data_IF_571694753256
#
_entry.id   IF_571694753256
#
_cell.length_a   1.000
_cell.length_b   1.000
_cell.length_c   1.000
_cell.angle_alpha   90.00
_cell.angle_beta   90.00
_cell.angle_gamma   90.00
#
_symmetry.space_group_name_H-M   'P 1'
#
loop_
_entity.id
_entity.type
_entity.pdbx_description
1 polymer ?
#
# COMPACT_ATOMS: atom_id res chain seq x y z
N UNK A 1 -42.77 28.47 28.69
CA UNK A 1 -41.95 27.84 28.80
C UNK A 1 -41.59 26.54 28.00
N UNK A 2 -40.61 26.74 26.94
CA UNK A 2 -40.17 25.75 26.16
C UNK A 2 -38.81 25.03 26.85
N UNK A 3 -38.91 24.15 26.77
CA UNK A 3 -37.54 23.40 27.54
C UNK A 3 -36.61 22.85 26.41
N UNK A 4 -35.45 23.43 25.72
CA UNK A 4 -34.43 23.05 25.02
C UNK A 4 -33.90 21.83 25.65
N UNK A 5 -34.00 20.54 24.52
CA UNK A 5 -32.95 19.90 24.76
C UNK A 5 -31.76 19.57 24.01
N UNK A 6 -30.59 19.63 24.60
CA UNK A 6 -29.36 19.79 23.90
C UNK A 6 -28.59 18.13 24.17
N UNK A 7 -29.07 17.72 22.57
CA UNK A 7 -28.26 15.99 22.06
C UNK A 7 -26.91 16.65 21.82
N UNK A 8 -26.47 15.90 23.02
CA UNK A 8 -24.79 15.65 22.25
C UNK A 8 -24.57 14.38 21.84
N UNK A 9 -23.95 14.61 20.75
CA UNK A 9 -23.60 13.34 19.92
C UNK A 9 -21.87 13.10 19.90
N UNK A 10 -21.78 11.90 20.57
CA UNK A 10 -20.30 11.58 20.16
C UNK A 10 -19.89 10.49 19.32
N UNK A 11 -19.51 11.13 18.50
CA UNK A 11 -18.87 10.18 17.44
C UNK A 11 -17.34 9.87 16.96
N UNK A 12 -16.69 8.20 16.93
CA UNK A 12 -15.63 8.16 17.07
C UNK A 12 -14.88 8.28 15.64
N UNK A 13 -14.29 8.38 14.68
CA UNK A 13 -13.64 7.84 13.06
C UNK A 13 -13.93 6.12 13.37
N UNK A 14 -14.34 6.05 12.08
CA UNK A 14 -14.64 4.16 11.77
C UNK A 14 -12.85 4.03 11.76
N UNK A 15 -12.64 2.85 12.09
CA UNK A 15 -11.64 2.06 11.96
C UNK A 15 -11.14 1.03 11.23
N UNK A 16 -10.62 1.16 9.96
CA UNK A 16 -10.44 0.05 8.98
C UNK A 16 -8.99 -0.26 8.38
N UNK A 17 -9.06 -1.43 8.00
CA UNK A 17 -7.41 -1.99 7.67
C UNK A 17 -7.68 -2.34 5.91
N UNK A 18 -6.48 -1.52 5.17
CA UNK A 18 -6.61 -0.97 3.78
C UNK A 18 -5.62 -2.09 3.45
N UNK A 19 -5.09 -3.01 4.20
CA UNK A 19 -3.61 -4.00 3.46
C UNK A 19 -4.17 -5.31 4.01
N UNK A 20 -5.53 -5.11 3.50
CA UNK A 20 -5.97 -7.09 3.71
C UNK A 20 -5.80 -8.41 2.51
N UNK A 21 -5.09 -7.44 1.46
CA UNK A 21 -5.02 -8.45 0.09
C UNK A 21 -3.48 -8.01 -0.31
N UNK A 22 -3.20 -9.12 -0.77
CA UNK A 22 -1.54 -8.60 -1.60
C UNK A 22 -1.80 -7.24 -2.76
N UNK A 23 -2.74 -7.72 -3.28
CA UNK A 23 -3.21 -6.32 -4.40
C UNK A 23 -4.78 -5.99 -4.24
N UNK A 24 -4.79 -5.05 -4.42
CA UNK A 24 -6.47 -4.52 -4.27
C UNK A 24 -6.49 -3.34 -5.31
N UNK A 25 -7.47 -3.18 -6.36
CA UNK A 25 -7.34 -1.88 -7.13
C UNK A 25 -9.18 -1.35 -6.51
N UNK A 26 -9.41 -0.11 -7.10
CA UNK A 26 -10.58 0.29 -7.29
C UNK A 26 -10.90 -0.09 -8.42
N UNK A 27 -11.19 0.07 -9.78
CA UNK A 27 -10.91 0.02 -11.02
C UNK A 27 -10.28 -1.07 -11.53
N UNK A 28 -9.39 -1.45 -11.40
CA UNK A 28 -7.99 -2.77 -12.07
C UNK A 28 -6.94 -3.14 -11.56
N UNK A 29 -7.60 -4.41 -11.32
CA UNK A 29 -5.88 -4.91 -11.22
C UNK A 29 -5.08 -6.00 -12.40
N UNK A 30 -4.30 -6.04 -13.14
CA UNK A 30 -3.88 -6.13 -14.45
C UNK A 30 -2.75 -7.05 -14.25
N UNK A 31 -2.78 -8.14 -13.85
CA UNK A 31 -0.95 -9.33 -14.08
C UNK A 31 -0.92 -9.69 -15.10
N UNK A 32 -0.37 -10.46 -15.37
CA UNK A 32 0.65 -10.33 -16.76
C UNK A 32 2.10 -11.10 -16.67
N UNK A 33 2.54 -11.58 -17.59
CA UNK A 33 4.01 -12.07 -17.87
C UNK A 33 4.34 -13.14 -16.81
N UNK A 34 3.83 -13.98 -16.22
CA UNK A 34 4.01 -14.67 -15.29
C UNK A 34 4.57 -13.88 -13.52
N UNK A 35 3.85 -13.31 -13.59
CA UNK A 35 3.22 -12.55 -12.08
C UNK A 35 2.34 -13.50 -11.60
N UNK A 36 3.05 -13.81 -10.05
CA UNK A 36 3.11 -14.78 -9.14
C UNK A 36 2.97 -14.14 -7.79
N UNK A 37 1.37 -14.47 -7.05
CA UNK A 37 1.40 -14.28 -5.15
C UNK A 37 1.41 -15.21 -4.55
N UNK A 38 2.32 -14.93 -3.37
CA UNK A 38 2.13 -15.77 -2.51
C UNK A 38 2.01 -15.29 -0.92
N UNK A 39 1.81 -15.77 0.05
CA UNK A 39 1.72 -14.92 1.50
C UNK A 39 3.09 -16.03 2.57
N UNK A 40 3.71 -14.81 3.57
CA UNK A 40 3.82 -15.43 4.34
C UNK A 40 3.25 -14.49 5.96
N UNK A 41 4.37 -14.39 7.14
CA UNK A 41 4.02 -13.93 8.01
C UNK A 41 5.50 -13.47 8.88
N UNK A 42 5.86 -12.57 8.97
CA UNK A 42 6.88 -11.29 9.33
C UNK A 42 7.15 -11.51 11.16
N UNK A 43 5.64 -11.71 11.51
CA UNK A 43 5.75 -11.92 13.17
C UNK A 43 6.18 -13.30 13.26
N UNK A 44 5.78 -14.33 12.37
CA UNK A 44 5.91 -15.69 13.01
C UNK A 44 7.16 -16.26 12.45
N UNK A 45 8.80 -15.70 12.09
CA UNK A 45 9.85 -16.40 11.16
C UNK A 45 10.14 -15.58 10.02
N UNK A 46 10.86 -16.52 9.19
CA UNK A 46 11.53 -15.74 8.14
C UNK A 46 10.37 -16.43 7.23
N UNK A 47 10.44 -15.08 5.99
CA UNK A 47 9.99 -15.66 4.67
C UNK A 47 9.80 -17.42 4.60
N UNK A 48 10.91 -17.92 4.43
CA UNK A 48 10.71 -19.39 4.00
C UNK A 48 10.34 -20.19 5.30
N UNK A 49 10.13 -19.64 6.34
CA UNK A 49 9.74 -20.40 7.21
C UNK A 49 7.94 -20.46 7.35
N UNK A 50 7.63 -19.50 6.84
CA UNK A 50 6.18 -19.18 7.35
C UNK A 50 5.35 -18.83 5.89
N UNK A 51 5.98 -19.27 4.80
CA UNK A 51 6.05 -19.33 2.98
C UNK A 51 4.66 -20.22 3.35
N UNK A 52 3.49 -19.89 2.63
CA UNK A 52 2.23 -20.39 2.20
C UNK A 52 2.15 -19.76 0.41
N UNK A 53 1.79 -21.24 -0.52
CA UNK A 53 1.41 -20.87 -1.44
C UNK A 53 -0.40 -20.42 -1.92
N UNK A 54 -0.33 -19.82 -0.64
CA UNK A 54 -2.22 -19.90 -0.88
C UNK A 54 -2.24 -18.30 0.34
N UNK A 55 -3.08 -17.40 0.37
CA UNK A 55 -3.19 -16.36 1.14
C UNK A 55 -2.28 -15.20 0.33
N UNK A 56 -2.22 -15.29 -0.66
CA UNK A 56 -1.21 -14.05 -1.55
C UNK A 56 -2.96 -13.52 -2.54
N UNK A 57 -3.94 -13.19 -1.55
CA UNK A 57 -5.19 -13.21 -2.35
C UNK A 57 -5.18 -11.60 -3.14
N UNK A 58 -5.89 -11.70 -4.71
CA UNK A 58 -5.70 -10.54 -5.13
C UNK A 58 -7.25 -9.89 -5.34
N UNK A 59 -7.47 -8.49 -5.48
CA UNK A 59 -8.90 -8.39 -5.57
C UNK A 59 -9.32 -7.07 -6.53
N UNK A 60 -10.75 -6.66 -7.13
CA UNK A 60 -10.85 -5.05 -7.12
C UNK A 60 -12.34 -4.43 -7.15
N UNK A 61 -12.87 -3.52 -7.19
CA UNK A 61 -14.46 -3.31 -7.82
C UNK A 61 -14.44 -3.62 -9.01
N UNK A 62 -13.60 -2.88 -9.70
CA UNK A 62 -14.12 -3.65 -10.88
C UNK A 62 -13.17 -4.61 -11.54
N UNK A 63 -12.22 -4.34 -12.49
CA UNK A 63 -11.92 -5.97 -13.05
C UNK A 63 -10.24 -6.59 -12.46
N UNK A 64 -10.48 -7.85 -12.81
CA UNK A 64 -8.89 -8.56 -11.93
C UNK A 64 -8.70 -9.38 -13.68
N UNK A 65 -7.55 -8.92 -13.60
CA UNK A 65 -7.41 -9.77 -15.20
C UNK A 65 -5.78 -10.56 -14.99
N UNK A 66 -5.89 -11.83 -14.99
CA UNK A 66 -4.84 -12.55 -15.50
C UNK A 66 -4.38 -13.21 -16.59
N UNK A 67 -3.44 -13.00 -16.30
CA UNK A 67 -2.82 -13.32 -18.00
C UNK A 67 -1.23 -13.97 -18.33
N UNK A 68 -1.22 -14.45 -20.11
CA UNK A 68 0.27 -14.58 -19.68
C UNK A 68 1.14 -15.61 -18.51
N UNK A 69 0.30 -16.44 -18.24
CA UNK A 69 1.16 -17.55 -16.85
C UNK A 69 1.17 -17.22 -15.71
N UNK A 70 0.09 -15.49 -15.83
CA UNK A 70 0.09 -15.27 -13.95
C UNK A 70 -0.18 -16.81 -12.75
N UNK A 71 0.17 -16.46 -11.93
CA UNK A 71 -0.40 -17.22 -10.90
C UNK A 71 -0.44 -17.04 -9.29
N UNK A 72 -2.12 -16.87 -9.63
CA UNK A 72 -2.26 -16.06 -7.80
C UNK A 72 -2.44 -17.30 -6.92
N UNK A 73 -1.48 -16.86 -5.81
CA UNK A 73 -1.41 -18.28 -4.24
C UNK A 73 -2.68 -17.61 -3.70
N UNK A 74 -3.58 -17.53 -4.68
CA UNK A 74 -4.85 -17.05 -2.98
C UNK A 74 -6.23 -16.55 -3.75
N UNK A 75 -7.14 -16.30 -3.46
CA UNK A 75 -8.23 -15.97 -4.18
C UNK A 75 -7.87 -14.78 -5.36
N UNK A 76 -8.79 -14.72 -6.10
CA UNK A 76 -9.24 -13.74 -6.90
C UNK A 76 -11.12 -13.12 -7.07
N UNK A 77 -10.51 -12.17 -7.00
CA UNK A 77 -12.34 -11.70 -6.60
C UNK A 77 -12.28 -10.16 -7.07
N UNK A 78 -14.19 -10.00 -7.41
CA UNK A 78 -14.34 -8.48 -7.82
C UNK A 78 -15.50 -8.24 -7.61
N UNK A 79 -15.96 -7.40 -7.64
CA UNK A 79 -17.64 -6.79 -7.38
C UNK A 79 -18.42 -6.63 -8.90
N UNK A 80 -17.17 -6.38 -9.50
CA UNK A 80 -18.62 -6.52 -11.15
C UNK A 80 -18.38 -7.98 -11.42
N UNK A 81 -19.88 -8.01 -11.80
CA UNK A 81 -20.13 -9.81 -12.07
C UNK A 81 -19.51 -9.69 -13.81
N UNK A 82 -19.31 -9.38 -14.20
CA UNK A 82 -18.08 -9.86 -15.32
C UNK A 82 -16.67 -8.73 -15.62
N UNK A 83 -15.95 -8.71 -14.37
CA UNK A 83 -14.96 -8.16 -14.32
C UNK A 83 -13.90 -8.97 -13.94
N UNK A 84 -14.07 -10.47 -13.76
CA UNK A 84 -12.76 -11.38 -13.64
C UNK A 84 -12.15 -12.35 -15.32
N UNK A 85 -11.26 -11.87 -15.20
CA UNK A 85 -10.86 -11.98 -16.88
C UNK A 85 -9.94 -12.93 -16.19
N UNK A 86 -9.76 -14.24 -16.31
CA UNK A 86 -9.15 -15.25 -15.67
C UNK A 86 -8.71 -16.00 -17.67
N UNK A 87 -7.36 -15.87 -17.80
CA UNK A 87 -7.17 -16.18 -19.29
C UNK A 87 -6.17 -17.25 -19.26
N UNK A 88 -6.10 -18.06 -20.60
CA UNK A 88 -5.79 -19.07 -20.91
C UNK A 88 -3.79 -19.34 -20.49
N UNK A 89 -3.39 -19.88 -19.44
CA UNK A 89 -2.22 -19.89 -18.68
C UNK A 89 -2.26 -19.48 -17.48
N UNK A 90 -2.95 -18.85 -17.15
CA UNK A 90 -3.32 -18.01 -15.92
C UNK A 90 -3.56 -19.53 -15.20
N UNK A 91 -3.39 -19.17 -13.98
CA UNK A 91 -3.88 -20.18 -12.49
C UNK A 91 -3.79 -19.30 -11.34
N UNK A 92 -5.10 -19.79 -10.74
CA UNK A 92 -5.60 -19.39 -9.74
C UNK A 92 -5.53 -20.67 -8.76
N UNK A 93 -5.20 -20.50 -7.51
CA UNK A 93 -4.82 -22.02 -6.72
C UNK A 93 -6.20 -21.55 -4.99
N UNK A 94 -6.57 -20.42 -5.28
CA UNK A 94 -7.42 -19.75 -4.18
C UNK A 94 -9.13 -20.05 -5.03
N UNK A 95 -10.13 -19.46 -4.47
CA UNK A 95 -11.51 -19.15 -4.48
C UNK A 95 -11.32 -18.15 -5.84
N UNK A 96 -12.81 -18.49 -6.83
CA UNK A 96 -12.96 -17.05 -7.70
C UNK A 96 -13.99 -16.29 -7.49
N UNK A 97 -14.41 -14.94 -7.44
CA UNK A 97 -15.73 -14.56 -7.32
C UNK A 97 -15.92 -13.14 -8.29
N UNK A 98 -16.73 -13.21 -8.63
CA UNK A 98 -17.32 -12.20 -9.04
C UNK A 98 -18.92 -11.21 -8.63
N UNK A 99 -18.73 -11.26 -7.56
CA UNK A 99 -19.74 -10.71 -6.26
C UNK A 99 -19.43 -10.67 -5.08
N UNK A 100 -18.15 -10.35 -4.94
CA UNK A 100 -17.63 -10.10 -3.75
C UNK A 100 -18.01 -8.06 -3.48
N UNK A 101 -18.44 -8.06 -2.06
CA UNK A 101 -18.93 -6.68 -1.59
C UNK A 101 -17.73 -5.54 -2.10
N UNK A 102 -18.36 -4.61 -2.40
CA UNK A 102 -17.65 -3.58 -2.74
C UNK A 102 -16.31 -3.11 -1.61
N UNK A 103 -14.83 -2.57 -1.85
CA UNK A 103 -14.84 -2.13 -0.34
C UNK A 103 -14.25 -0.89 -0.51
N UNK A 104 -15.31 -0.12 0.11
CA UNK A 104 -14.77 1.59 -0.15
C UNK A 104 -13.11 1.65 -0.04
N UNK A 105 -12.33 2.16 -1.17
CA UNK A 105 -10.61 2.91 -0.71
C UNK A 105 -11.06 4.38 -0.44
N UNK A 106 -10.92 4.84 1.24
CA UNK A 106 -10.95 6.11 1.32
C UNK A 106 -9.36 6.86 0.66
N UNK A 107 -9.71 7.93 -0.28
CA UNK A 107 -8.62 8.97 -0.09
C UNK A 107 -7.86 9.36 0.73
N UNK A 108 -6.75 10.01 0.56
CA UNK A 108 -5.88 10.26 1.70
C UNK A 108 -6.43 11.78 1.55
N UNK A 109 -7.02 12.17 2.54
CA UNK A 109 -7.59 13.86 2.50
C UNK A 109 -6.84 14.92 2.21
N UNK A 110 -6.87 16.32 2.10
CA UNK A 110 -5.60 17.30 2.02
C UNK A 110 -5.52 17.53 3.22
N UNK A 111 -6.14 17.66 4.51
CA UNK A 111 -5.92 18.11 5.89
C UNK A 111 -4.86 16.71 6.77
N UNK A 112 -5.09 15.60 5.48
CA UNK A 112 -4.06 14.61 6.32
C UNK A 112 -2.57 14.55 5.80
N UNK A 113 -2.66 15.22 4.19
CA UNK A 113 -0.96 15.68 3.65
C UNK A 113 -0.44 16.76 4.59
N UNK A 114 -1.18 18.05 4.60
CA UNK A 114 -1.40 19.71 5.85
C UNK A 114 -0.78 18.97 6.97
N UNK A 115 -1.24 17.84 7.77
CA UNK A 115 -0.88 17.68 9.06
C UNK A 115 0.81 16.72 9.04
N UNK A 116 0.74 15.78 7.62
CA UNK A 116 2.02 15.36 7.71
C UNK A 116 3.07 15.91 7.38
N UNK A 117 3.17 17.27 6.19
CA UNK A 117 4.04 18.43 6.41
C UNK A 117 4.19 19.25 7.30
N UNK A 118 3.14 19.24 8.23
CA UNK A 118 3.46 20.35 9.27
C UNK A 118 4.45 19.24 10.57
N UNK A 119 4.67 18.02 10.63
CA UNK A 119 4.97 16.89 11.27
C UNK A 119 6.38 16.06 10.55
N UNK A 120 6.39 16.61 9.44
CA UNK A 120 7.72 15.76 8.57
C UNK A 120 8.91 15.96 9.46
N UNK A 121 9.40 14.50 9.50
CA UNK A 121 10.95 14.56 10.05
C UNK A 121 11.97 14.55 8.37
N UNK A 122 11.42 15.20 7.60
CA UNK A 122 12.59 15.35 6.27
C UNK A 122 14.17 15.95 6.62
N UNK A 123 13.85 16.95 7.62
CA UNK A 123 15.38 17.86 8.20
C UNK A 123 16.03 17.20 9.15
N UNK A 124 15.41 16.15 9.55
CA UNK A 124 16.18 15.42 10.94
C UNK A 124 16.21 13.72 10.97
N UNK A 125 15.66 13.50 10.20
CA UNK A 125 14.92 11.94 10.17
C UNK A 125 16.05 10.94 8.83
N UNK A 126 16.40 12.30 8.10
CA UNK A 126 17.19 11.26 6.70
C UNK A 126 18.69 11.82 7.00
N UNK A 127 19.81 10.15 6.74
CA UNK A 127 21.13 10.61 6.37
C UNK A 127 21.48 9.54 5.42
N UNK A 128 22.86 9.99 4.98
CA UNK A 128 23.23 9.31 4.08
C UNK A 128 23.34 10.05 2.32
N UNK A 129 23.12 9.49 0.84
CA UNK A 129 22.91 10.46 -0.09
C UNK A 129 21.49 10.53 -0.32
N UNK A 130 21.09 11.97 -0.14
CA UNK A 130 20.06 12.34 -0.73
C UNK A 130 20.03 13.45 -0.77
N UNK A 131 18.96 14.30 -1.73
CA UNK A 131 18.54 15.48 -2.05
C UNK A 131 17.08 15.99 -1.82
N UNK A 132 16.98 16.50 -0.88
CA UNK A 132 15.37 17.64 -0.25
C UNK A 132 15.77 18.69 -0.58
N UNK A 133 14.78 19.63 -1.09
CA UNK A 133 13.98 21.09 -1.30
C UNK A 133 13.19 21.20 -0.50
N UNK A 134 13.40 21.81 0.85
CA UNK A 134 12.40 22.65 2.17
C UNK A 134 11.59 23.56 1.72
N UNK A 135 11.99 24.07 0.06
CA UNK A 135 11.00 25.13 -0.29
C UNK A 135 9.95 24.41 -0.95
N UNK A 136 9.93 22.93 -1.87
CA UNK A 136 8.81 22.51 -2.71
C UNK A 136 8.50 21.17 -2.14
N UNK A 137 9.55 20.51 -0.74
CA UNK A 137 9.48 19.41 -0.53
C UNK A 137 9.27 18.17 -1.78
N UNK A 138 10.61 18.20 -2.37
CA UNK A 138 10.32 17.70 -3.10
C UNK A 138 11.75 16.78 -2.96
N UNK A 139 12.17 15.63 -3.01
CA UNK A 139 13.19 14.12 -2.44
C UNK A 139 13.03 13.52 -3.69
N UNK A 140 14.71 12.99 -3.47
CA UNK A 140 15.63 12.20 -4.09
C UNK A 140 16.57 11.87 -3.70
N UNK A 141 16.77 10.33 -4.24
CA UNK A 141 18.43 9.90 -4.23
C UNK A 141 18.68 9.30 -4.88
N UNK A 142 20.04 9.21 -5.03
CA UNK A 142 20.71 8.29 -6.49
C UNK A 142 21.71 7.59 -5.26
N UNK A 143 21.61 7.02 -4.27
CA UNK A 143 22.74 6.36 -3.57
C UNK A 143 21.70 5.57 -2.13
N UNK A 144 22.12 5.36 -1.23
CA UNK A 144 21.49 4.75 -0.15
C UNK A 144 21.34 5.78 1.13
N UNK A 145 20.06 5.89 0.98
CA UNK A 145 19.43 6.70 2.08
C UNK A 145 19.08 6.10 3.20
N UNK A 146 19.27 6.56 4.27
CA UNK A 146 18.23 5.96 5.55
C UNK A 146 17.63 6.92 6.27
N UNK A 147 16.16 6.47 6.59
CA UNK A 147 15.07 7.02 7.14
C UNK A 147 15.23 6.11 8.40
N UNK A 148 14.53 7.14 9.54
CA UNK A 148 14.76 6.82 10.96
C UNK A 148 13.13 6.63 11.10
N UNK A 149 12.73 6.47 12.24
CA UNK A 149 11.29 6.64 12.89
C UNK A 149 10.89 7.79 12.87
N UNK A 150 9.42 8.11 12.34
CA UNK A 150 9.22 9.52 11.89
C UNK A 150 7.84 9.27 10.44
N UNK A 151 7.48 10.17 10.68
CA UNK A 151 6.30 10.82 9.40
C UNK A 151 7.19 11.56 8.48
N UNK A 152 7.37 11.28 6.98
CA UNK A 152 7.84 12.38 6.20
C UNK A 152 6.78 12.62 5.09
N UNK A 153 6.59 14.02 5.03
CA UNK A 153 5.89 14.24 3.83
C UNK A 153 6.69 14.92 2.46
N UNK A 154 6.58 14.40 1.39
CA UNK A 154 7.00 15.16 -0.08
C UNK A 154 6.44 15.46 -1.21
N UNK A 155 6.03 16.36 -1.80
CA UNK A 155 5.25 16.85 -3.40
C UNK A 155 5.92 15.76 -4.26
N UNK A 156 6.94 15.12 -4.14
CA UNK A 156 7.25 14.17 -4.94
C UNK A 156 8.76 13.13 -4.72
N UNK A 157 8.70 11.89 -5.14
CA UNK A 157 9.69 10.80 -4.24
C UNK A 157 10.15 10.28 -5.65
N UNK A 158 11.51 10.24 -5.45
CA UNK A 158 12.02 9.63 -6.47
C UNK A 158 13.37 8.86 -6.01
N UNK A 159 13.40 7.74 -6.54
CA UNK A 159 14.65 6.66 -6.16
C UNK A 159 15.08 6.50 -7.29
N UNK A 160 16.22 7.09 -7.95
CA UNK A 160 17.16 6.72 -8.70
C UNK A 160 17.52 5.49 -9.02
N UNK A 161 18.47 5.24 -10.47
CA UNK A 161 19.22 3.73 -10.19
C UNK A 161 20.21 3.47 -9.41
N UNK A 162 19.48 2.10 -8.80
CA UNK A 162 20.56 1.85 -7.66
C UNK A 162 20.63 2.40 -6.28
N UNK A 163 19.61 3.02 -6.32
CA UNK A 163 19.14 4.20 -5.02
C UNK A 163 18.90 3.09 -3.94
N UNK A 164 19.42 3.04 -2.19
CA UNK A 164 18.67 2.19 -1.55
C UNK A 164 18.29 2.90 -0.31
N UNK A 165 16.89 2.44 -0.12
CA UNK A 165 16.10 2.88 0.99
C UNK A 165 16.15 1.76 2.70
N UNK A 166 16.80 2.63 3.50
CA UNK A 166 17.12 1.54 4.62
C UNK A 166 15.97 2.46 5.89
N UNK A 167 15.72 1.32 6.33
CA UNK A 167 15.13 1.77 7.50
C UNK A 167 15.74 0.97 8.75
N UNK A 168 16.00 1.31 10.00
CA UNK A 168 16.76 0.36 11.01
C UNK A 168 15.67 0.07 11.85
N UNK A 169 16.74 -1.66 12.27
CA UNK A 169 15.79 -2.44 12.69
C UNK A 169 14.74 -1.72 13.77
N UNK A 170 13.42 -2.09 13.73
CA UNK A 170 12.49 -2.63 14.85
C UNK A 170 11.96 -0.39 15.05
N UNK A 171 12.69 0.43 13.98
CA UNK A 171 11.94 1.09 13.46
C UNK A 171 10.06 1.27 12.68
N UNK A 172 9.56 2.34 12.24
CA UNK A 172 8.48 2.54 11.39
C UNK A 172 8.40 4.01 10.81
N UNK A 173 8.46 4.12 9.85
CA UNK A 173 8.56 5.04 8.64
C UNK A 173 7.25 5.62 7.71
N UNK A 174 6.60 5.86 8.37
CA UNK A 174 5.54 6.22 7.37
C UNK A 174 6.03 7.77 6.31
N UNK A 175 4.96 7.49 5.05
CA UNK A 175 6.18 8.54 3.88
C UNK A 175 4.67 9.02 3.15
N UNK A 176 4.33 10.32 3.44
CA UNK A 176 3.35 10.75 2.38
C UNK A 176 3.94 11.64 1.45
N UNK A 177 2.96 11.28 0.57
CA UNK A 177 3.38 11.90 -1.16
C UNK A 177 2.59 12.84 -1.43
N UNK A 178 2.34 14.10 -1.74
CA UNK A 178 1.22 15.00 -2.35
C UNK A 178 1.84 14.73 -4.01
N UNK A 179 1.91 13.75 -4.72
CA UNK A 179 2.18 13.23 -6.22
C UNK A 179 2.74 12.38 -5.96
N UNK A 180 3.12 12.25 -7.07
CA UNK A 180 4.00 11.03 -8.10
C UNK A 180 5.45 10.21 -7.19
N UNK A 181 4.96 8.96 -6.86
CA UNK A 181 6.07 8.18 -6.39
C UNK A 181 7.06 6.99 -7.39
N UNK A 182 8.52 7.63 -7.94
CA UNK A 182 9.07 6.78 -8.99
C UNK A 182 10.60 5.82 -8.05
N UNK A 183 10.40 4.63 -8.30
CA UNK A 183 11.35 4.15 -7.72
C UNK A 183 12.22 2.92 -9.22
N UNK A 184 13.01 3.47 -9.38
CA UNK A 184 14.18 3.11 -10.48
C UNK A 184 14.79 1.98 -10.65
N UNK A 185 15.57 1.63 -11.27
CA UNK A 185 16.03 -0.08 -11.24
C UNK A 185 16.94 -0.30 -10.37
N UNK A 186 17.15 -1.68 -9.48
CA UNK A 186 18.45 -2.02 -9.21
C UNK A 186 19.04 -1.68 -7.54
N UNK A 187 17.86 -1.16 -6.88
CA UNK A 187 17.63 -0.79 -5.64
C UNK A 187 16.88 -1.55 -4.50
N UNK A 188 17.53 -1.58 -3.15
CA UNK A 188 16.95 -2.31 -2.26
C UNK A 188 16.20 -0.99 -1.69
N UNK A 189 14.81 -1.97 -1.47
CA UNK A 189 14.28 -0.52 -0.66
C UNK A 189 13.49 -1.78 0.55
N UNK A 190 14.17 -0.65 1.52
CA UNK A 190 13.89 -2.06 2.77
C UNK A 190 14.42 -3.56 2.89
N UNK A 191 15.40 -3.76 2.41
CA UNK A 191 15.21 -4.95 1.90
C UNK A 191 15.80 -6.13 3.39
N UNK A 192 14.90 -6.44 3.56
CA UNK A 192 14.63 -7.48 4.41
C UNK A 192 14.47 -7.59 5.96
N UNK A 193 13.44 -6.05 5.96
CA UNK A 193 12.61 -5.45 7.05
C UNK A 193 11.23 -6.12 6.69
N UNK A 194 10.30 -5.51 7.74
CA UNK A 194 9.21 -6.39 8.00
C UNK A 194 8.21 -5.46 7.18
N UNK A 195 7.78 -5.45 6.50
CA UNK A 195 6.43 -4.37 5.29
C UNK A 195 5.93 -3.50 5.81
N UNK A 196 5.99 -3.84 7.53
CA UNK A 196 4.86 -2.58 8.23
C UNK A 196 5.71 -1.38 8.55
N UNK A 197 6.89 -2.14 8.47
CA UNK A 197 7.91 -0.93 8.78
C UNK A 197 7.91 0.16 7.77
N UNK A 198 7.33 0.21 6.72
CA UNK A 198 7.52 1.17 5.35
C UNK A 198 5.91 1.53 5.22
N UNK A 199 5.02 2.37 5.13
CA UNK A 199 3.97 2.45 4.75
C UNK A 199 3.87 3.94 3.77
N UNK A 200 3.61 3.32 2.84
CA UNK A 200 3.68 4.86 2.02
C UNK A 200 2.29 5.29 1.22
N UNK A 201 1.75 6.28 1.62
CA UNK A 201 0.54 7.19 1.30
C UNK A 201 0.80 8.15 0.22
N UNK A 202 0.27 7.92 -0.93
CA UNK A 202 0.29 9.21 -1.98
C UNK A 202 -1.16 9.49 -2.91
N UNK A 203 -0.83 10.72 -3.44
CA UNK A 203 -2.40 11.02 -4.05
C UNK A 203 -1.98 11.06 -5.17
N UNK A 204 -0.42 11.09 -5.72
CA UNK A 204 -0.48 10.50 -7.10
C UNK A 204 0.00 9.33 -7.45
N UNK A 205 0.36 8.88 -8.91
CA UNK A 205 1.21 7.66 -9.32
C UNK A 205 2.12 6.64 -8.57
N UNK A 206 1.98 5.53 -7.99
CA UNK A 206 3.18 4.56 -8.22
C UNK A 206 3.91 4.31 -9.04
N UNK A 207 4.94 4.23 -9.66
CA UNK A 207 5.89 3.77 -10.49
C UNK A 207 7.33 2.88 -10.03
N UNK A 208 7.19 1.49 -9.91
CA UNK A 208 7.84 0.80 -9.40
C UNK A 208 8.75 -0.40 -10.45
N UNK A 209 9.71 0.38 -11.19
CA UNK A 209 11.11 -0.17 -11.94
C UNK A 209 11.94 -0.88 -11.10
N UNK A 210 11.67 -1.04 -10.12
CA UNK A 210 12.67 -1.51 -9.34
C UNK A 210 13.32 -3.08 -9.86
N UNK A 211 14.45 -3.88 -9.89
CA UNK A 211 15.04 -4.70 -10.06
C UNK A 211 15.41 -5.73 -8.32
N UNK A 212 15.58 -4.47 -7.03
CA UNK A 212 16.46 -5.45 -6.14
C UNK A 212 15.12 -5.62 -5.36
N UNK A 213 15.31 -6.42 -4.23
CA UNK A 213 14.11 -6.07 -3.07
C UNK A 213 13.22 -5.18 -2.50
N UNK A 214 11.70 -5.32 -2.58
CA UNK A 214 11.61 -4.19 -1.91
C UNK A 214 9.94 -4.95 -0.67
N UNK A 215 10.69 -4.43 0.49
CA UNK A 215 9.69 -4.79 1.84
C UNK A 215 8.87 -3.32 2.05
N UNK A 216 7.61 -3.16 1.69
CA UNK A 216 6.39 -2.21 2.68
C UNK A 216 5.26 -2.31 2.02
N UNK A 217 4.54 -1.48 2.15
CA UNK A 217 2.99 -1.19 1.54
C UNK A 217 2.61 0.13 0.87
N UNK A 218 2.10 0.42 -0.34
CA UNK A 218 1.27 1.85 -0.99
C UNK A 218 0.20 1.55 -1.02
N UNK A 219 -0.33 2.42 -0.49
CA UNK A 219 -1.45 3.10 -0.76
C UNK A 219 -2.18 4.27 -1.84
N UNK A 220 -2.40 4.28 -2.65
CA UNK A 220 -2.78 5.71 -3.59
C UNK A 220 -4.00 5.21 -4.24
N UNK A 221 -5.16 5.38 -3.52
CA UNK A 221 -6.45 5.17 -3.90
C UNK A 221 -7.30 5.68 -5.14
N UNK A 222 -6.67 6.78 -5.60
CA UNK A 222 -6.84 7.41 -6.52
C UNK A 222 -5.68 7.44 -8.09
N UNK A 223 -4.78 7.26 -7.37
CA UNK A 223 -3.31 6.93 -8.68
C UNK A 223 -3.46 5.25 -8.76
N UNK A 224 -2.52 5.43 -10.49
CA UNK A 224 -2.33 4.01 -10.80
C UNK A 224 -0.90 3.60 -10.37
N UNK A 225 -1.11 2.35 -9.84
CA UNK A 225 0.40 1.47 -10.02
C UNK A 225 0.62 0.65 -10.56
N UNK A 226 1.93 1.31 -10.86
CA UNK A 226 2.74 0.39 -12.30
C UNK A 226 3.67 -0.31 -11.47
N UNK A 227 3.65 -1.59 -11.36
CA UNK A 227 4.56 -2.63 -11.13
C UNK A 227 5.40 -3.31 -12.66
N UNK A 228 6.48 -2.31 -12.44
CA UNK A 228 7.30 -3.02 -13.44
C UNK A 228 8.41 -3.97 -13.33
N UNK A 229 8.48 -4.45 -11.59
CA UNK A 229 9.52 -4.86 -10.91
C UNK A 229 9.94 -6.27 -11.86
N UNK A 230 10.92 -7.11 -11.67
CA UNK A 230 10.73 -8.38 -11.75
C UNK A 230 11.88 -9.45 -10.39
N UNK A 231 11.54 -8.81 -9.58
CA UNK A 231 12.42 -9.27 -8.20
C UNK A 231 11.22 -9.15 -7.29
N UNK A 232 11.65 -9.64 -6.35
CA UNK A 232 10.91 -10.13 -4.75
C UNK A 232 10.12 -8.85 -4.34
N UNK A 233 8.52 -8.29 -4.04
CA UNK A 233 8.33 -7.30 -3.18
C UNK A 233 7.29 -8.34 -2.37
N UNK A 234 8.03 -8.08 -0.67
CA UNK A 234 7.20 -7.70 0.20
C UNK A 234 6.34 -6.78 0.79
N UNK A 235 5.02 -7.39 1.04
CA UNK A 235 3.63 -6.59 1.48
C UNK A 235 2.83 -6.67 0.51
N UNK A 236 1.75 -5.07 0.32
CA UNK A 236 0.76 -4.72 -0.12
C UNK A 236 0.54 -3.79 -0.98
N UNK A 237 0.02 -3.78 -1.50
CA UNK A 237 -0.60 -2.37 -2.46
C UNK A 237 -1.98 -2.05 -3.29
N UNK A 238 -2.63 -0.75 -2.56
CA UNK A 238 -3.80 -0.43 -2.52
C UNK A 238 -4.12 0.45 -3.83
N UNK A 239 -4.66 0.97 -4.80
CA UNK A 239 -4.42 1.69 -5.96
C UNK A 239 -5.65 2.07 -6.62
N UNK A 240 -5.78 3.25 -6.82
CA UNK A 240 -7.28 3.16 -8.19
C UNK A 240 -6.88 1.95 -9.11
N UNK A 241 -5.73 1.51 -10.23
CA UNK A 241 -5.38 0.78 -10.84
C UNK A 241 -4.68 0.04 -10.50
N UNK A 242 -3.83 -1.44 -10.97
CA UNK A 242 -2.78 -2.44 -10.51
C UNK A 242 -2.45 -2.90 -11.89
N UNK A 243 -1.09 -2.29 -12.13
CA UNK A 243 -0.30 -3.17 -13.62
C UNK A 243 0.42 -3.61 -13.29
N UNK A 244 0.61 -5.15 -13.14
CA UNK A 244 1.99 -5.99 -12.67
C UNK A 244 2.38 -6.12 -14.11
N UNK A 245 2.56 -5.64 -14.66
CA UNK A 245 3.64 -5.95 -16.02
C UNK A 245 4.61 -7.54 -15.99
N UNK A 246 5.42 -7.62 -14.92
CA UNK A 246 6.70 -8.51 -15.13
C UNK A 246 6.08 -9.31 -14.07
N UNK A 247 6.72 -10.68 -14.34
CA UNK A 247 6.95 -11.80 -13.40
C UNK A 247 7.80 -11.36 -12.51
N UNK A 248 7.66 -10.63 -11.38
CA UNK A 248 8.24 -10.43 -9.65
C UNK A 248 7.31 -11.41 -9.20
N UNK A 249 7.95 -11.97 -7.82
CA UNK A 249 7.21 -12.75 -6.32
C UNK A 249 6.43 -11.71 -5.92
N UNK A 250 5.57 -11.78 -5.71
CA UNK A 250 4.77 -11.07 -4.64
C UNK A 250 4.56 -11.83 -3.82
N UNK A 251 4.97 -11.37 -2.36
CA UNK A 251 4.66 -12.28 -1.55
C UNK A 251 4.15 -11.24 -0.31
N UNK A 252 2.54 -11.81 -0.02
CA UNK A 252 2.10 -10.85 0.89
C UNK A 252 2.29 -11.23 2.97
N UNK A 253 2.40 -10.19 3.24
CA UNK A 253 2.90 -10.39 4.31
C UNK A 253 1.26 -10.34 4.96
N UNK A 254 0.69 -11.54 5.75
CA UNK A 254 -0.56 -11.45 6.23
C UNK A 254 -1.19 -10.79 7.55
N UNK A 255 0.27 -10.19 8.20
CA UNK A 255 0.13 -9.39 9.81
C UNK A 255 -0.13 -8.15 8.92
N UNK A 256 -0.24 -7.38 8.31
CA UNK A 256 -0.57 -6.35 7.46
C UNK A 256 -2.19 -6.44 7.34
N UNK A 257 -2.80 -7.63 7.75
CA UNK A 257 -4.43 -7.53 7.68
C UNK A 257 -4.73 -6.56 9.21
N UNK A 258 -3.93 -6.49 10.28
CA UNK A 258 -3.63 -6.36 11.44
C UNK A 258 -3.60 -4.35 11.75
N UNK A 259 -3.20 -3.77 10.29
CA UNK A 259 -2.65 -2.70 10.25
C UNK A 259 -3.94 -1.79 9.88
N UNK A 260 -4.34 -0.83 10.99
CA UNK A 260 -5.21 0.16 10.84
C UNK A 260 -5.24 1.38 10.61
N UNK A 261 -6.25 2.05 9.93
CA UNK A 261 -6.62 3.58 9.85
C UNK A 261 -7.87 4.02 10.31
N UNK A 262 -7.87 5.38 10.52
CA UNK A 262 -8.68 6.07 10.51
C UNK A 262 -9.47 6.88 9.71
N UNK A 263 -10.50 6.30 9.60
CA UNK A 263 -11.06 7.07 8.86
C UNK A 263 -11.89 8.71 8.60
N UNK A 264 -11.30 9.31 7.76
CA UNK A 264 -11.61 10.98 7.98
C UNK A 264 -13.16 11.16 7.54
N UNK A 265 -13.76 10.37 6.58
CA UNK A 265 -15.12 10.58 6.14
C UNK A 265 -16.32 9.73 7.07
N UNK A 266 -15.85 8.38 7.54
CA UNK A 266 -16.69 7.92 8.20
C UNK A 266 -16.68 8.07 10.03
N UNK A 267 -17.75 8.02 10.26
CA UNK A 267 -17.77 8.14 12.10
C UNK A 267 -18.76 6.92 12.77
N UNK A 268 -18.23 5.84 13.85
CA UNK A 268 -19.01 5.40 14.32
C UNK A 268 -19.51 5.99 15.70
N UNK A 269 -20.92 5.69 15.73
CA UNK A 269 -21.57 6.17 17.07
C UNK A 269 -20.69 5.65 18.07
N UNK A 270 -20.15 6.89 18.94
CA UNK A 270 -19.35 6.36 20.29
C UNK A 270 -20.57 6.45 21.27
N UNK A 271 -21.46 7.36 21.64
CA UNK A 271 -22.31 7.05 22.54
C UNK A 271 -23.49 8.01 22.40
N UNK A 272 -24.77 8.46 23.00
CA UNK A 272 -25.55 9.11 23.36
C UNK A 272 -25.38 9.62 25.07
N UNK A 273 -26.00 10.74 24.92
CA UNK A 273 -26.66 11.22 26.40
C UNK A 273 -27.77 12.35 26.19
N UNK A 274 -28.92 12.42 26.95
CA UNK A 274 -29.35 13.87 27.32
C UNK A 274 -28.93 14.61 28.37
N UNK A 275 -28.66 16.13 27.91
CA UNK A 275 -28.58 17.01 29.01
C UNK A 275 -29.66 17.64 29.27
N UNK A 276 -30.24 17.89 30.70
CA UNK A 276 -31.12 18.16 30.99
C UNK A 276 -30.76 19.45 31.46
#
# INVERSE_FOLDING_TARGET
DGAEAVIVLEAAPRIYNPFRYALYADELVDMRNSFETDSYNSDSGTFASTLLNLGGDVGSNGIVSANNGTIVGGDAFTSDSSGLNINAGATIYGDTSSTAPENYLEPISSEEFSWAETNSDALSGLSGSYSYNPASDEFSSTGSVTFTEGIYYFTSFVLYNSAELIIPPDEEVIIYVEGDIEIKNSGDINAGGVPDQLQIYSSGDIVLKNSGTLSGVFYSPEGEAELKNSSDFYGSVVANDILAHNGAGFHYDRTLSDVTRKSTEFYDKASWGEKY
#
